data_IF_351024004345
#
_entry.id   IF_351024004345
#
_cell.length_a   1.000
_cell.length_b   1.000
_cell.length_c   1.000
_cell.angle_alpha   90.00
_cell.angle_beta   90.00
_cell.angle_gamma   90.00
#
_symmetry.space_group_name_H-M   'P 1'
#
loop_
_entity.id
_entity.type
_entity.pdbx_description
1 polymer ?
#
# COMPACT_ATOMS: atom_id res chain seq x y z
N UNK A 1 -26.10 -16.64 9.76
CA UNK A 1 -24.57 -16.10 9.87
C UNK A 1 -23.85 -15.36 9.16
N UNK A 2 -23.35 -13.95 9.11
CA UNK A 2 -23.14 -12.88 8.77
C UNK A 2 -21.80 -13.20 8.20
N UNK A 3 -22.06 -13.44 6.27
CA UNK A 3 -20.68 -14.19 5.52
C UNK A 3 -19.78 -12.92 5.63
N UNK A 4 -18.66 -13.15 5.93
CA UNK A 4 -17.24 -12.57 6.16
C UNK A 4 -17.21 -12.20 4.90
N UNK A 5 -17.71 -11.11 4.48
CA UNK A 5 -17.28 -10.42 2.66
C UNK A 5 -15.42 -10.38 2.84
N UNK A 6 -14.77 -10.94 2.10
CA UNK A 6 -13.34 -11.04 2.24
C UNK A 6 -12.80 -9.32 1.75
N UNK A 7 -12.69 -8.65 2.73
CA UNK A 7 -12.23 -7.57 2.65
C UNK A 7 -10.74 -7.08 1.41
N UNK A 8 -11.08 -7.40 0.14
CA UNK A 8 -9.88 -7.09 -0.60
C UNK A 8 -9.14 -5.90 -0.18
N UNK A 9 -7.22 -6.03 0.15
CA UNK A 9 -6.07 -5.83 0.43
C UNK A 9 -5.61 -5.15 -0.62
N UNK A 10 -5.04 -4.11 -0.88
CA UNK A 10 -4.20 -3.84 -1.77
C UNK A 10 -2.99 -3.07 -1.20
N UNK A 11 -1.65 -3.38 -1.98
CA UNK A 11 -0.53 -2.02 -2.50
C UNK A 11 -0.13 -2.23 -3.02
N UNK A 12 0.05 -0.21 -3.72
CA UNK A 12 0.70 -0.04 -4.56
C UNK A 12 1.93 0.42 -4.18
N UNK A 13 3.54 0.34 -4.92
CA UNK A 13 4.59 0.24 -4.60
C UNK A 13 5.43 0.80 -5.33
N UNK A 14 6.03 1.79 -5.07
CA UNK A 14 6.87 2.86 -5.98
C UNK A 14 8.05 2.94 -4.94
N UNK A 15 9.25 2.48 -6.29
CA UNK A 15 10.57 2.15 -5.58
C UNK A 15 11.54 3.10 -7.08
N UNK A 16 12.13 4.34 -6.39
CA UNK A 16 13.16 4.90 -6.97
C UNK A 16 14.47 4.36 -6.09
N UNK A 17 15.33 4.92 -6.99
CA UNK A 17 17.08 4.84 -6.65
C UNK A 17 17.01 5.42 -5.14
N UNK A 18 16.24 6.60 -4.69
CA UNK A 18 16.50 7.05 -3.30
C UNK A 18 15.27 7.47 -2.71
N UNK A 19 14.05 6.26 -3.11
CA UNK A 19 12.91 6.42 -1.86
C UNK A 19 12.14 5.22 -2.41
N UNK A 20 11.69 4.95 -1.19
CA UNK A 20 10.62 3.54 -0.95
C UNK A 20 9.71 4.70 -0.99
N UNK A 21 8.07 4.18 -1.69
CA UNK A 21 7.08 4.89 -1.52
C UNK A 21 6.17 3.84 -1.21
N UNK A 22 4.86 3.23 -0.20
CA UNK A 22 4.14 2.59 -0.32
C UNK A 22 2.78 2.77 0.34
N UNK A 23 1.79 2.78 -0.12
CA UNK A 23 0.02 2.58 -0.03
C UNK A 23 -0.43 1.61 0.65
N UNK A 24 -0.89 1.21 1.47
CA UNK A 24 -2.07 0.10 1.53
C UNK A 24 -3.00 0.55 1.96
N UNK A 25 -4.36 -0.20 1.06
CA UNK A 25 -5.79 0.41 0.96
C UNK A 25 -6.44 -0.96 1.33
N UNK A 26 -7.46 -0.65 1.81
CA UNK A 26 -8.54 -2.09 1.32
C UNK A 26 -9.44 -1.20 0.75
N UNK A 27 -10.32 -1.91 0.10
CA UNK A 27 -11.98 -1.57 -0.41
C UNK A 27 -13.03 -2.21 0.60
N UNK A 28 -13.87 -1.39 0.38
CA UNK A 28 -15.05 -1.59 1.78
C UNK A 28 -16.10 -0.97 1.14
N UNK A 29 -17.07 -2.02 0.47
CA UNK A 29 -18.54 -1.48 -0.31
C UNK A 29 -18.22 -0.47 -1.72
N UNK A 30 -17.55 -0.66 -2.28
CA UNK A 30 -17.08 -0.19 -3.54
C UNK A 30 -16.01 1.20 -3.25
N UNK A 31 -15.45 1.66 -1.92
CA UNK A 31 -14.55 2.70 -1.52
C UNK A 31 -13.29 2.17 -1.24
N UNK A 32 -12.53 3.02 -1.42
CA UNK A 32 -11.22 3.11 -1.26
C UNK A 32 -10.63 3.37 0.00
N UNK A 33 -10.30 2.92 1.08
CA UNK A 33 -9.76 3.47 2.26
C UNK A 33 -8.30 3.10 2.78
N UNK A 34 -7.38 3.81 2.79
CA UNK A 34 -6.12 3.77 2.90
C UNK A 34 -5.82 3.42 4.68
N UNK A 35 -5.21 2.76 4.35
CA UNK A 35 -5.15 2.02 5.98
C UNK A 35 -3.33 2.67 6.05
N UNK A 36 -2.44 2.91 5.41
CA UNK A 36 -1.14 3.00 5.49
C UNK A 36 -0.26 3.60 4.78
N UNK A 37 0.16 4.87 4.71
CA UNK A 37 1.06 5.07 3.72
C UNK A 37 2.93 5.05 4.70
N UNK A 38 3.44 4.61 3.61
CA UNK A 38 5.23 4.61 4.28
C UNK A 38 5.99 5.09 3.10
N UNK A 39 6.37 6.26 3.78
CA UNK A 39 7.57 7.12 2.77
C UNK A 39 8.91 6.88 3.51
N UNK A 40 10.21 5.78 2.98
CA UNK A 40 11.66 5.76 3.07
C UNK A 40 12.41 6.40 2.44
N UNK A 41 13.23 6.63 3.10
CA UNK A 41 14.47 7.26 1.74
C UNK A 41 15.59 5.72 1.92
N UNK A 42 16.00 5.38 0.55
CA UNK A 42 16.86 4.57 0.34
C UNK A 42 17.80 4.70 -0.29
N UNK A 43 18.58 3.69 -0.77
CA UNK A 43 19.73 4.03 -1.47
C UNK A 43 20.53 2.99 -2.55
N UNK A 44 19.75 2.51 -3.46
CA UNK A 44 19.37 1.42 -4.45
C UNK A 44 20.45 1.11 -5.65
N UNK A 45 20.68 2.48 -6.15
CA UNK A 45 22.05 2.87 -7.11
C UNK A 45 23.36 3.56 -6.82
N UNK A 46 23.27 3.06 -5.21
CA UNK A 46 24.42 3.59 -4.76
C UNK A 46 25.70 3.06 -5.15
N UNK A 47 26.30 3.44 -6.08
CA UNK A 47 27.98 2.45 -6.94
C UNK A 47 28.73 2.40 -4.94
#
# INVERSE_FOLDING_TARGET
MKSMSSTSLYAAIDLGSNSFHMLVVREVAGSIQTLSRIKRKVRLAAA
#
